data_IF_786912813659
#
_entry.id   IF_786912813659
#
_cell.length_a   1.000
_cell.length_b   1.000
_cell.length_c   1.000
_cell.angle_alpha   90.00
_cell.angle_beta   90.00
_cell.angle_gamma   90.00
#
_symmetry.space_group_name_H-M   'P 1'
#
loop_
_entity.id
_entity.type
_entity.pdbx_description
1 polymer ?
#
# COMPACT_ATOMS: atom_id res chain seq x y z
N UNK A 1 8.37 22.62 7.08
CA UNK A 1 7.42 22.54 5.94
C UNK A 1 7.10 21.24 5.53
N UNK A 2 7.01 20.38 6.11
CA UNK A 2 6.79 18.95 5.78
C UNK A 2 5.58 18.41 6.31
N UNK A 3 5.22 19.32 7.81
CA UNK A 3 3.69 18.50 8.53
C UNK A 3 2.36 18.61 7.77
N UNK A 4 2.36 19.83 7.20
CA UNK A 4 0.95 20.02 6.83
C UNK A 4 0.82 19.02 5.53
N UNK A 5 1.65 18.59 4.52
CA UNK A 5 1.10 17.76 3.28
C UNK A 5 0.95 16.44 4.16
N UNK A 6 1.59 15.65 4.87
CA UNK A 6 0.90 14.51 5.48
C UNK A 6 -0.28 14.40 6.31
N UNK A 7 -0.65 15.62 7.28
CA UNK A 7 -1.80 15.37 7.83
C UNK A 7 -2.96 15.68 6.77
N UNK A 8 -2.72 16.71 5.55
CA UNK A 8 -3.77 16.13 4.75
C UNK A 8 -3.91 15.37 3.46
N UNK A 9 -2.96 14.66 3.61
CA UNK A 9 -2.94 13.47 3.41
C UNK A 9 -3.38 12.14 3.74
N UNK A 10 -3.33 12.23 5.32
CA UNK A 10 -4.34 11.26 6.24
C UNK A 10 -5.66 11.80 6.36
N UNK A 11 -5.73 13.10 6.21
CA UNK A 11 -7.42 13.65 6.56
C UNK A 11 -7.89 13.11 4.43
N UNK A 12 -7.23 12.69 3.77
CA UNK A 12 -7.94 13.16 2.59
C UNK A 12 -8.08 11.39 2.39
N UNK A 13 -7.04 10.40 2.60
CA UNK A 13 -6.76 9.28 2.15
C UNK A 13 -7.90 8.32 3.18
N UNK A 14 -8.91 9.12 4.06
CA UNK A 14 -9.96 8.23 4.68
C UNK A 14 -10.78 8.28 4.24
N UNK A 15 -11.39 8.85 2.54
CA UNK A 15 -11.84 8.60 1.69
C UNK A 15 -12.15 7.35 0.92
N UNK A 16 -11.06 6.82 0.92
CA UNK A 16 -10.62 6.00 0.15
C UNK A 16 -10.28 4.77 0.66
N UNK A 17 -10.36 3.64 -0.14
CA UNK A 17 -9.86 2.35 1.00
C UNK A 17 -8.56 2.08 0.40
N UNK A 18 -8.03 2.30 -0.92
CA UNK A 18 -6.60 2.27 -0.87
C UNK A 18 -5.62 3.36 -1.60
N UNK A 19 -4.52 3.07 -1.18
CA UNK A 19 -3.21 4.65 -2.18
C UNK A 19 -2.66 3.52 -2.33
N UNK A 20 -2.71 4.23 -3.67
CA UNK A 20 -1.46 3.79 -5.13
C UNK A 20 -0.11 4.57 -4.77
N UNK A 21 0.72 3.41 -4.29
CA UNK A 21 2.06 3.98 -3.82
C UNK A 21 3.18 2.89 -4.97
N UNK A 22 2.68 3.31 -6.25
CA UNK A 22 3.05 2.75 -7.46
C UNK A 22 4.53 3.82 -7.61
N UNK A 23 5.69 2.63 -7.68
CA UNK A 23 7.43 3.67 -8.45
C UNK A 23 6.87 3.57 -9.84
N UNK A 24 7.69 4.16 -9.85
CA UNK A 24 8.03 5.06 -11.94
C UNK A 24 8.21 3.39 -12.49
N UNK A 25 8.60 2.41 -12.02
CA UNK A 25 9.15 1.43 -12.66
C UNK A 25 8.48 0.24 -11.87
N UNK A 26 8.54 -0.76 -12.73
CA UNK A 26 8.52 -2.31 -12.03
C UNK A 26 10.02 -2.29 -11.81
N UNK A 27 10.53 -2.50 -10.74
CA UNK A 27 12.17 -3.17 -10.44
C UNK A 27 12.56 -4.01 -9.19
N UNK A 28 12.85 -4.83 -8.48
CA UNK A 28 12.89 -5.50 -7.65
C UNK A 28 13.65 -4.54 -6.03
N UNK A 29 12.93 -3.89 -5.01
CA UNK A 29 13.80 -3.39 -4.10
C UNK A 29 13.66 -2.22 -4.58
N UNK A 30 12.77 -0.95 -5.35
CA UNK A 30 12.73 -0.19 -6.07
C UNK A 30 11.67 0.66 -5.08
N UNK A 31 12.02 1.04 -3.36
CA UNK A 31 10.82 1.82 -3.11
C UNK A 31 11.28 3.06 -2.62
N UNK A 32 10.38 3.97 -2.90
CA UNK A 32 10.48 5.28 -2.38
C UNK A 32 9.57 5.83 -1.52
N UNK A 33 9.92 6.87 -0.75
CA UNK A 33 8.93 7.74 -0.45
C UNK A 33 7.12 7.51 -0.31
N UNK A 34 6.82 6.99 -1.61
CA UNK A 34 5.64 6.51 -1.99
C UNK A 34 4.77 5.45 -0.92
N UNK A 35 5.79 4.37 -1.06
CA UNK A 35 5.38 3.79 0.25
C UNK A 35 5.08 4.19 1.56
N UNK A 36 6.10 5.11 1.80
CA UNK A 36 6.26 5.00 3.60
C UNK A 36 5.09 5.81 3.78
N UNK A 37 4.71 7.36 2.95
CA UNK A 37 3.47 7.66 2.99
C UNK A 37 2.43 7.20 2.35
N UNK A 38 2.52 6.51 2.00
CA UNK A 38 0.95 5.59 1.97
C UNK A 38 0.64 4.64 3.37
N UNK A 39 2.22 4.21 3.77
CA UNK A 39 1.75 3.68 5.35
C UNK A 39 1.43 4.92 6.58
N UNK A 40 2.07 5.86 5.98
CA UNK A 40 1.30 6.80 6.67
C UNK A 40 -0.03 7.56 6.93
N UNK A 41 -0.63 6.75 5.51
CA UNK A 41 -1.99 6.93 5.24
C UNK A 41 -2.89 6.33 6.20
N UNK A 42 -4.07 7.23 6.21
CA UNK A 42 -5.08 6.13 6.53
C UNK A 42 -6.17 4.99 5.42
N UNK A 43 -5.44 4.69 4.53
CA UNK A 43 -5.57 3.39 4.05
C UNK A 43 -4.74 2.57 3.59
N UNK A 44 -5.04 1.79 3.12
CA UNK A 44 -3.83 0.21 2.51
C UNK A 44 -3.40 0.68 1.59
N UNK A 45 -1.91 0.60 1.11
CA UNK A 45 -1.06 1.30 -0.01
C UNK A 45 -0.82 0.36 -0.60
N UNK A 46 -0.91 0.12 -1.92
CA UNK A 46 -1.03 -1.09 -3.35
C UNK A 46 0.56 -0.31 -3.63
N UNK A 47 1.11 -1.50 -3.47
CA UNK A 47 2.73 -1.23 -3.89
C UNK A 47 2.91 -2.26 -5.54
N UNK A 48 3.32 -1.69 -6.55
CA UNK A 48 4.12 -1.78 -7.22
C UNK A 48 5.67 -2.77 -7.34
N UNK A 49 6.07 -2.45 -5.98
CA UNK A 49 7.50 -2.89 -6.40
C UNK A 49 7.68 -4.21 -5.73
N UNK A 50 8.65 -5.85 -5.39
CA UNK A 50 9.03 -6.49 -5.18
C UNK A 50 9.82 -6.34 -4.26
N UNK A 51 9.25 -6.16 -2.77
CA UNK A 51 10.08 -5.72 -1.42
C UNK A 51 10.56 -6.81 -1.03
N UNK A 52 11.71 -7.66 -1.70
CA UNK A 52 12.14 -8.78 -0.75
C UNK A 52 13.03 -8.15 0.49
N UNK A 53 13.84 -6.83 0.50
CA UNK A 53 14.46 -6.59 1.65
C UNK A 53 13.75 -5.51 2.68
N UNK A 54 12.34 -5.12 2.25
CA UNK A 54 11.54 -4.25 3.33
C UNK A 54 10.80 -5.47 3.80
N UNK A 55 11.10 -5.87 5.09
CA UNK A 55 9.87 -6.56 6.21
C UNK A 55 9.02 -5.32 6.66
N UNK A 56 7.91 -5.35 6.17
CA UNK A 56 6.65 -4.58 6.82
C UNK A 56 5.87 -5.81 7.25
N UNK A 57 5.20 -4.76 8.35
CA UNK A 57 3.94 -5.92 9.01
C UNK A 57 3.03 -6.91 8.25
N UNK A 58 2.63 -8.05 8.56
CA UNK A 58 1.83 -8.80 7.62
C UNK A 58 0.34 -7.88 7.49
N UNK A 59 0.01 -7.63 5.94
CA UNK A 59 -1.31 -7.32 5.78
C UNK A 59 -1.44 -5.24 5.40
N UNK A 60 -0.10 -4.78 6.08
CA UNK A 60 -0.15 -3.43 5.70
C UNK A 60 -0.15 -2.93 4.57
N UNK A 61 -0.06 -3.79 3.82
CA UNK A 61 0.07 -3.39 2.15
C UNK A 61 -0.55 -4.18 1.23
N UNK A 62 -0.62 -4.44 0.25
CA UNK A 62 -1.00 -4.84 -1.07
C UNK A 62 0.34 -5.14 -2.03
N UNK A 63 -0.01 -6.03 -2.60
CA UNK A 63 1.18 -6.01 -3.70
C UNK A 63 0.67 -6.37 -5.13
N UNK A 64 0.91 -5.48 -5.75
CA UNK A 64 0.71 -5.70 -7.73
C UNK A 64 1.59 -6.97 -8.02
N UNK A 65 0.67 -7.87 -8.24
CA UNK A 65 1.78 -9.65 -9.10
C UNK A 65 2.21 -9.15 -9.88
N UNK A 66 3.44 -9.34 -9.95
CA UNK A 66 4.69 -9.30 -10.79
C UNK A 66 5.10 -10.00 -11.55
N UNK A 67 5.19 -10.71 -12.77
CA UNK A 67 5.90 -11.82 -13.38
C UNK A 67 6.97 -11.09 -14.61
N UNK A 68 8.17 -11.44 -14.45
CA UNK A 68 9.52 -11.30 -15.20
C UNK A 68 9.35 -9.84 -15.67
N UNK A 69 8.55 -9.01 -14.52
CA UNK A 69 9.14 -7.38 -14.68
C UNK A 69 7.42 -6.72 -15.30
N UNK A 70 6.50 -7.98 -15.63
CA UNK A 70 5.28 -7.33 -16.17
C UNK A 70 4.13 -7.67 -15.33
N UNK A 71 2.96 -6.76 -14.94
CA UNK A 71 2.13 -6.73 -14.85
C UNK A 71 0.98 -8.17 -15.67
N UNK A 72 0.63 -8.96 -15.31
CA UNK A 72 -0.45 -9.63 -16.43
C UNK A 72 -1.65 -9.32 -16.04
N UNK A 73 -3.06 -9.64 -16.53
CA UNK A 73 -4.17 -9.98 -16.17
C UNK A 73 -4.80 -10.76 -15.13
N UNK A 74 -4.02 -11.52 -15.06
CA UNK A 74 -4.14 -12.82 -13.42
C UNK A 74 -3.84 -11.95 -12.76
N UNK A 75 -2.54 -11.15 -12.67
CA UNK A 75 -2.04 -10.61 -11.53
C UNK A 75 -2.99 -9.67 -11.28
N UNK A 76 -3.69 -9.15 -11.95
CA UNK A 76 -4.49 -7.92 -11.56
C UNK A 76 -6.05 -7.83 -11.14
N UNK A 77 -6.64 -9.69 -11.76
CA UNK A 77 -7.54 -9.95 -11.34
C UNK A 77 -7.36 -10.41 -9.94
N UNK A 78 -6.34 -11.08 -9.67
CA UNK A 78 -5.88 -11.68 -7.88
C UNK A 78 -5.83 -10.45 -7.08
N UNK A 79 -5.00 -9.22 -7.88
CA UNK A 79 -5.39 -8.35 -6.60
C UNK A 79 -6.76 -7.40 -6.53
N UNK A 80 -7.54 -7.59 -7.93
CA UNK A 80 -8.85 -7.00 -7.57
C UNK A 80 -9.66 -7.80 -7.15
N UNK A 81 -9.50 -8.92 -7.08
CA UNK A 81 -10.07 -10.00 -5.85
C UNK A 81 -9.62 -9.69 -4.01
N UNK A 82 -8.50 -9.39 -4.14
CA UNK A 82 -8.09 -9.37 -2.89
C UNK A 82 -8.65 -7.75 -2.21
N UNK A 83 -9.11 -7.13 -2.97
CA UNK A 83 -9.31 -5.65 -2.78
C UNK A 83 -10.82 -6.11 -2.33
N UNK A 84 -11.61 -6.38 -3.54
CA UNK A 84 -12.87 -6.59 -2.76
C UNK A 84 -13.59 -7.33 -1.92
N UNK A 85 -12.56 -8.36 -1.25
CA UNK A 85 -12.80 -9.19 0.12
C UNK A 85 -12.36 -8.44 1.13
N UNK A 86 -11.42 -7.43 1.39
CA UNK A 86 -11.40 -6.38 1.76
C UNK A 86 -12.01 -5.23 2.16
N UNK A 87 -12.72 -4.80 1.10
CA UNK A 87 -13.92 -3.97 1.20
C UNK A 87 -15.20 -4.70 1.62
N UNK A 88 -15.11 -5.78 1.47
CA UNK A 88 -16.68 -6.62 2.20
C UNK A 88 -16.36 -6.74 3.67
N UNK A 89 -15.23 -6.76 4.12
CA UNK A 89 -15.00 -7.61 5.90
C UNK A 89 -14.19 -6.04 6.41
N UNK A 90 -14.84 -4.94 6.55
CA UNK A 90 -14.60 -3.69 7.32
C UNK A 90 -13.39 -3.89 8.51
N UNK A 91 -13.51 -4.97 9.33
CA UNK A 91 -12.64 -5.41 10.37
C UNK A 91 -11.36 -5.47 9.56
N UNK A 92 -11.29 -6.60 9.04
CA UNK A 92 -10.17 -7.14 8.30
C UNK A 92 -9.21 -5.79 7.89
N UNK A 93 -9.79 -5.21 7.15
CA UNK A 93 -9.43 -3.92 6.32
C UNK A 93 -8.78 -2.96 7.57
N UNK A 94 -10.09 -2.46 8.67
CA UNK A 94 -8.91 -1.70 9.65
C UNK A 94 -7.91 -2.04 10.32
N UNK A 95 -7.94 -3.69 10.76
CA UNK A 95 -6.84 -4.38 10.69
C UNK A 95 -5.62 -4.12 10.21
N UNK A 96 -5.40 -4.46 8.74
CA UNK A 96 -4.73 -3.44 7.51
C UNK A 96 -4.15 -2.27 7.88
N UNK A 97 -5.40 -1.20 8.14
CA UNK A 97 -4.78 -0.06 8.18
C UNK A 97 -4.07 0.39 8.73
N UNK A 98 -4.52 -0.57 10.86
CA UNK A 98 -3.46 -0.36 11.62
C UNK A 98 -2.51 -0.82 11.91
N UNK A 99 -2.41 -2.21 10.70
CA UNK A 99 -0.60 -2.84 10.88
C UNK A 99 0.05 -1.64 9.78
N UNK A 100 -0.82 -0.44 8.60
CA UNK A 100 0.24 -0.27 7.66
C UNK A 100 0.87 1.17 8.66
N UNK A 101 -0.54 1.99 9.87
CA UNK A 101 0.31 3.07 10.30
C UNK A 101 1.13 2.85 11.78
N UNK A 102 1.32 1.59 11.71
CA UNK A 102 2.52 1.11 12.66
C UNK A 102 3.90 0.77 12.30
N UNK A 103 4.51 0.87 10.81
CA UNK A 103 4.86 1.07 10.52
C UNK A 103 5.43 2.60 9.97
N UNK A 104 4.63 3.46 9.89
CA UNK A 104 4.95 5.17 8.99
C UNK A 104 5.03 5.56 10.15
N UNK A 105 5.55 4.85 11.51
CA UNK A 105 6.11 5.82 12.32
C UNK A 105 7.69 5.68 12.60
N UNK A 106 8.26 4.58 11.77
CA UNK A 106 9.77 4.34 11.88
C UNK A 106 10.92 5.11 11.17
N UNK A 107 9.84 6.38 10.66
CA UNK A 107 11.63 7.20 10.35
C UNK A 107 11.71 8.63 11.09
#
# INVERSE_FOLDING_TARGET
>A
MWYRSLECLREFSKQYWFYLSFENAVCEDYVTEKLARGLDSHSIPISLANQTGVRLPPRSYLKVPVDTGKITDEGIAELAQQMKQLMADREEYMRGVTSASASGGLT
#
